data_IF_826918044851
#
_entry.id   IF_826918044851
#
_cell.length_a   1.000
_cell.length_b   1.000
_cell.length_c   1.000
_cell.angle_alpha   90.00
_cell.angle_beta   90.00
_cell.angle_gamma   90.00
#
_symmetry.space_group_name_H-M   'P 1'
#
loop_
_entity.id
_entity.type
_entity.pdbx_description
1 polymer ?
#
# COMPACT_ATOMS: atom_id res chain seq x y z
N UNK A 1 12.56 11.33 7.60
CA UNK A 1 12.58 10.62 8.07
C UNK A 1 13.44 9.46 7.59
N UNK A 2 13.99 8.65 9.02
CA UNK A 2 14.84 7.74 8.26
C UNK A 2 13.98 6.26 8.24
N UNK A 3 14.50 5.52 7.64
CA UNK A 3 14.27 3.88 7.37
C UNK A 3 13.95 3.05 8.81
N UNK A 4 14.80 3.89 9.83
CA UNK A 4 13.81 2.94 10.64
C UNK A 4 12.90 3.87 11.68
N UNK A 5 13.05 4.93 11.44
CA UNK A 5 11.35 5.87 11.94
C UNK A 5 10.03 5.43 11.22
N UNK A 6 10.74 5.13 9.77
CA UNK A 6 9.23 4.91 9.11
C UNK A 6 9.26 2.94 9.38
N UNK A 7 10.03 2.09 9.69
CA UNK A 7 9.99 1.00 10.19
C UNK A 7 9.04 0.92 11.39
N UNK A 8 9.38 1.96 12.02
CA UNK A 8 8.50 2.14 13.72
C UNK A 8 6.90 2.33 13.58
N UNK A 9 6.76 3.33 12.28
CA UNK A 9 5.65 3.34 12.14
C UNK A 9 4.39 2.01 11.42
N UNK A 10 5.45 1.54 10.56
CA UNK A 10 4.90 0.20 9.98
C UNK A 10 4.83 -0.65 11.25
N UNK A 11 5.30 -0.96 12.47
CA UNK A 11 5.44 -1.35 13.70
C UNK A 11 3.62 -1.01 14.25
N UNK A 12 3.51 0.02 14.37
CA UNK A 12 2.67 0.93 14.85
C UNK A 12 1.61 0.21 14.07
N UNK A 13 1.52 0.26 12.40
CA UNK A 13 0.24 0.17 11.59
C UNK A 13 -0.13 -1.47 12.11
N UNK A 14 0.84 -2.35 12.33
CA UNK A 14 0.67 -3.87 12.38
C UNK A 14 -0.01 -4.27 13.55
N UNK A 15 0.59 -2.98 14.94
CA UNK A 15 -0.44 -3.60 15.91
C UNK A 15 -1.78 -2.99 16.13
N UNK A 16 -2.09 -1.84 15.68
CA UNK A 16 -3.16 -1.09 15.08
C UNK A 16 -4.42 -2.25 14.64
N UNK A 17 -3.70 -3.03 13.72
CA UNK A 17 -4.48 -3.23 12.55
C UNK A 17 -5.14 -4.91 13.38
N UNK A 18 -3.66 -5.25 14.41
CA UNK A 18 -4.21 -7.07 14.90
C UNK A 18 -4.83 -6.68 16.00
N UNK A 19 -4.93 -5.33 17.03
CA UNK A 19 -5.63 -4.99 17.87
C UNK A 19 -7.51 -4.76 17.58
N UNK A 20 -7.61 -3.84 16.52
CA UNK A 20 -8.63 -3.83 15.82
C UNK A 20 -8.96 -5.23 14.91
N UNK A 21 -8.33 -5.47 14.22
CA UNK A 21 -8.77 -6.98 13.57
C UNK A 21 -9.13 -8.04 14.42
N UNK A 22 -8.80 -7.80 15.50
CA UNK A 22 -9.79 -9.28 16.66
C UNK A 22 -11.34 -8.75 17.04
N UNK A 23 -11.42 -7.46 17.14
CA UNK A 23 -12.81 -7.05 17.01
C UNK A 23 -13.69 -6.54 15.67
N UNK A 24 -12.69 -6.33 14.50
CA UNK A 24 -13.67 -5.53 13.70
C UNK A 24 -13.21 -6.34 12.58
N UNK A 25 -14.07 -6.24 11.83
CA UNK A 25 -14.10 -7.32 10.34
C UNK A 25 -13.24 -6.78 9.23
N UNK A 26 -13.40 -5.38 8.95
CA UNK A 26 -12.21 -4.83 8.08
C UNK A 26 -11.59 -3.17 9.39
N UNK A 27 -10.34 -2.90 9.02
CA UNK A 27 -9.82 -2.42 9.39
C UNK A 27 -8.66 -1.48 8.12
N UNK A 28 -9.19 -0.39 8.09
CA UNK A 28 -8.37 0.57 7.11
C UNK A 28 -7.23 1.54 7.50
N UNK A 29 -6.35 1.19 6.95
CA UNK A 29 -5.35 2.40 7.60
C UNK A 29 -5.04 3.66 6.13
N UNK A 30 -5.16 4.18 6.61
CA UNK A 30 -5.06 5.35 5.07
C UNK A 30 -4.29 6.68 5.70
N UNK A 31 -3.34 7.47 5.15
CA UNK A 31 -3.27 8.97 5.25
C UNK A 31 -3.75 10.04 4.23
N UNK A 32 -3.66 11.04 4.31
CA UNK A 32 -4.52 12.09 3.24
C UNK A 32 -3.16 13.03 3.99
N UNK A 33 -1.75 13.57 2.80
CA UNK A 33 -1.02 14.62 3.26
C UNK A 33 -2.19 16.11 2.04
N UNK A 34 -1.53 16.93 2.75
CA UNK A 34 -1.98 17.89 1.88
C UNK A 34 -3.28 18.89 2.15
N UNK A 35 -3.20 20.19 1.89
CA UNK A 35 -4.73 21.31 2.28
C UNK A 35 -5.54 20.14 1.23
N UNK A 36 -5.14 19.85 -0.44
CA UNK A 36 -5.97 19.75 -0.94
C UNK A 36 -6.74 18.55 -0.80
N UNK A 37 -6.32 17.42 -0.29
CA UNK A 37 -6.49 15.85 -0.04
C UNK A 37 -7.60 16.40 0.92
N UNK A 38 -7.85 17.20 1.82
CA UNK A 38 -8.46 17.48 3.00
C UNK A 38 -8.05 17.31 4.36
N UNK A 39 -6.49 17.31 4.22
CA UNK A 39 -5.78 17.99 5.99
C UNK A 39 -6.03 18.89 6.33
N UNK A 40 -6.66 19.13 7.53
CA UNK A 40 -6.54 19.95 8.04
C UNK A 40 -6.10 20.52 9.10
N UNK A 41 -4.58 19.49 9.43
CA UNK A 41 -3.70 19.79 10.08
C UNK A 41 -2.35 19.23 9.55
N UNK A 42 -1.15 19.90 10.07
CA UNK A 42 -0.05 20.11 9.03
C UNK A 42 0.37 18.43 9.76
N UNK A 43 0.49 18.68 10.65
CA UNK A 43 1.25 17.71 11.49
C UNK A 43 1.32 16.11 10.80
N UNK A 44 2.37 15.61 10.83
CA UNK A 44 1.99 13.93 9.70
C UNK A 44 1.43 13.29 10.70
N UNK A 45 0.93 12.59 9.92
CA UNK A 45 -0.59 11.90 10.92
C UNK A 45 -0.64 10.53 9.52
N UNK A 46 -1.51 9.68 10.50
CA UNK A 46 -2.50 8.76 8.98
C UNK A 46 -3.96 8.85 10.71
N UNK A 47 -4.70 7.45 9.94
CA UNK A 47 -6.41 7.61 10.41
C UNK A 47 -6.02 5.69 10.12
N UNK A 48 -6.51 5.14 10.90
CA UNK A 48 -7.04 4.07 11.06
C UNK A 48 -8.52 3.55 11.94
N UNK A 49 -9.43 3.75 11.05
CA UNK A 49 -10.95 2.94 10.60
C UNK A 49 -11.17 1.29 10.64
N UNK A 50 -12.07 1.43 11.69
CA UNK A 50 -12.28 0.03 11.63
C UNK A 50 -13.80 -0.19 11.96
N UNK A 51 -14.22 -1.33 10.92
CA UNK A 51 -15.58 -1.90 10.51
C UNK A 51 -16.26 -3.03 11.09
N UNK A 52 -17.40 -3.02 11.87
CA UNK A 52 -18.06 -4.64 11.70
C UNK A 52 -18.39 -4.87 10.26
N UNK A 53 -18.61 -4.42 8.90
CA UNK A 53 -18.83 -4.72 7.87
C UNK A 53 -17.68 -4.60 6.56
N UNK A 54 -17.60 -5.12 5.46
CA UNK A 54 -16.36 -5.06 4.48
C UNK A 54 -17.25 -3.71 3.75
N UNK A 55 -16.36 -2.78 3.48
CA UNK A 55 -16.51 -1.32 2.94
C UNK A 55 -16.67 -2.08 1.66
N UNK A 56 -16.89 -0.99 0.33
CA UNK A 56 -17.60 -1.36 -0.95
C UNK A 56 -16.17 -1.83 -1.92
N UNK A 57 -15.00 -1.10 -1.46
CA UNK A 57 -14.01 -1.16 -1.80
C UNK A 57 -13.36 -2.87 -1.46
N UNK A 58 -13.61 -3.12 -0.55
CA UNK A 58 -12.82 -4.39 0.05
C UNK A 58 -13.46 -5.59 -0.49
N UNK A 59 -14.95 -5.24 -0.34
CA UNK A 59 -16.03 -6.43 -0.86
C UNK A 59 -15.42 -6.88 -2.11
N UNK A 60 -15.54 -5.92 -2.89
CA UNK A 60 -15.30 -5.91 -4.42
C UNK A 60 -13.91 -6.32 -5.26
N UNK A 61 -12.59 -6.02 -3.66
CA UNK A 61 -11.60 -6.70 -4.25
C UNK A 61 -11.55 -7.83 -3.59
N UNK A 62 -12.49 -8.42 -2.57
CA UNK A 62 -12.07 -9.90 -2.21
C UNK A 62 -13.07 -10.50 -3.20
N UNK A 63 -13.67 -10.28 -3.41
CA UNK A 63 -15.11 -10.87 -4.70
C UNK A 63 -14.12 -11.65 -6.26
N UNK A 64 -13.61 -10.23 -6.09
CA UNK A 64 -12.95 -9.97 -7.52
C UNK A 64 -11.43 -11.29 -7.47
N UNK A 65 -10.77 -10.97 -6.63
CA UNK A 65 -9.35 -11.82 -6.09
C UNK A 65 -9.66 -13.48 -5.67
N UNK A 66 -10.95 -13.27 -5.39
CA UNK A 66 -11.29 -14.69 -5.01
C UNK A 66 -12.20 -15.53 -6.41
N UNK A 67 -12.79 -14.98 -7.20
CA UNK A 67 -13.29 -15.49 -8.59
C UNK A 67 -11.81 -15.80 -9.26
N UNK A 68 -10.57 -14.75 -8.90
CA UNK A 68 -9.73 -14.91 -9.98
C UNK A 68 -9.02 -16.06 -10.11
N UNK A 69 -8.71 -16.11 -8.30
CA UNK A 69 -8.02 -17.52 -7.98
C UNK A 69 -8.93 -18.83 -8.00
N UNK A 70 -9.99 -19.00 -8.11
CA UNK A 70 -10.54 -20.22 -8.57
C UNK A 70 -10.96 -20.34 -9.92
N UNK A 71 -10.49 -19.20 -10.98
CA UNK A 71 -10.98 -19.76 -12.64
C UNK A 71 -9.01 -20.11 -12.95
N UNK A 72 -8.02 -19.40 -12.14
CA UNK A 72 -6.80 -19.75 -12.34
C UNK A 72 -6.18 -20.62 -11.97
N UNK A 73 -6.45 -20.59 -10.50
CA UNK A 73 -5.59 -21.45 -9.75
C UNK A 73 -4.42 -20.50 -9.46
N UNK A 74 -4.23 -18.98 -9.43
CA UNK A 74 -3.41 -17.92 -8.72
C UNK A 74 -4.13 -17.08 -8.12
N UNK A 75 -3.20 -16.05 -7.53
CA UNK A 75 -3.69 -15.00 -6.66
C UNK A 75 -3.67 -14.18 -8.22
N UNK A 76 -4.95 -13.15 -7.88
CA UNK A 76 -4.58 -11.71 -9.51
C UNK A 76 -3.54 -11.32 -9.36
N UNK A 77 -3.36 -10.55 -8.03
CA UNK A 77 -1.95 -9.45 -8.15
C UNK A 77 -0.56 -10.04 -8.13
N UNK A 78 -0.29 -11.10 -7.63
CA UNK A 78 0.82 -11.81 -8.66
C UNK A 78 0.83 -12.17 -9.80
N UNK A 79 -0.51 -13.01 -10.37
CA UNK A 79 -0.03 -12.94 -11.54
C UNK A 79 0.20 -11.63 -12.44
N UNK A 80 -0.49 -10.54 -11.89
CA UNK A 80 -0.62 -9.24 -12.80
C UNK A 80 0.77 -8.09 -12.57
N UNK A 81 1.53 -8.80 -11.46
CA UNK A 81 3.04 -8.83 -10.93
C UNK A 81 3.93 -9.48 -11.72
N UNK A 82 4.09 -10.70 -11.97
CA UNK A 82 4.68 -11.05 -13.05
C UNK A 82 4.65 -10.65 -14.32
N UNK A 83 3.66 -9.98 -14.89
CA UNK A 83 3.29 -9.27 -16.25
C UNK A 83 4.02 -8.35 -16.04
N UNK A 84 4.01 -7.18 -15.21
CA UNK A 84 4.71 -6.00 -15.15
C UNK A 84 6.22 -5.94 -14.96
N UNK A 85 6.50 -7.55 -13.75
CA UNK A 85 8.05 -7.34 -14.02
C UNK A 85 8.44 -7.94 -15.80
N UNK A 86 7.50 -8.63 -16.14
CA UNK A 86 8.36 -9.11 -17.47
C UNK A 86 8.32 -7.73 -18.29
N UNK A 87 7.68 -7.17 -18.39
CA UNK A 87 6.90 -5.94 -19.86
C UNK A 87 8.25 -4.72 -19.05
N UNK A 88 8.23 -4.42 -17.55
CA UNK A 88 8.78 -3.35 -17.00
C UNK A 88 8.56 -2.06 -17.65
N UNK A 89 7.71 -1.58 -18.37
CA UNK A 89 7.23 -0.62 -18.78
C UNK A 89 6.91 0.64 -17.69
N UNK A 90 5.86 0.31 -17.05
CA UNK A 90 5.20 0.70 -15.87
C UNK A 90 5.68 0.66 -14.21
N UNK A 91 7.07 0.04 -14.38
CA UNK A 91 7.91 0.12 -13.02
C UNK A 91 8.20 1.13 -12.58
N UNK A 92 7.80 1.78 -11.39
CA UNK A 92 8.70 3.23 -10.83
C UNK A 92 9.57 2.64 -10.38
N UNK A 93 9.46 1.72 -9.30
CA UNK A 93 10.87 1.30 -8.74
C UNK A 93 11.17 -0.11 -8.04
N UNK A 94 11.56 -0.86 -7.66
CA UNK A 94 11.73 -2.10 -6.71
C UNK A 94 12.91 -2.06 -5.93
N UNK A 95 12.76 -2.72 -4.55
CA UNK A 95 13.85 -3.51 -3.73
C UNK A 95 13.95 -5.07 -4.12
N UNK A 96 14.12 -5.65 -2.92
CA UNK A 96 14.95 -7.12 -2.64
C UNK A 96 13.19 -7.96 -2.41
N UNK A 97 12.90 -7.17 -1.89
CA UNK A 97 11.12 -7.56 -1.66
C UNK A 97 9.80 -6.82 -2.10
N UNK A 98 10.05 -5.70 -2.55
CA UNK A 98 8.51 -4.60 -2.93
C UNK A 98 8.87 -3.78 -4.16
N UNK A 99 7.80 -3.73 -4.70
CA UNK A 99 7.99 -3.42 -6.38
C UNK A 99 6.91 -1.97 -6.33
N UNK A 100 7.57 -1.22 -6.80
CA UNK A 100 6.35 0.01 -7.11
C UNK A 100 6.30 0.38 -8.77
N UNK A 101 4.60 0.43 -8.85
CA UNK A 101 4.36 0.35 -10.17
C UNK A 101 3.21 1.32 -10.18
N UNK A 102 3.04 1.69 -11.76
CA UNK A 102 1.76 2.46 -12.07
C UNK A 102 1.08 1.40 -12.75
N UNK A 103 0.05 1.06 -11.77
CA UNK A 103 -1.11 0.01 -12.82
C UNK A 103 -1.81 0.69 -13.79
N UNK A 104 -1.68 -0.28 -14.71
CA UNK A 104 -2.15 -0.15 -16.14
C UNK A 104 -3.47 0.25 -16.06
N UNK A 105 -4.34 0.02 -15.39
CA UNK A 105 -5.95 0.59 -14.75
C UNK A 105 -5.88 1.84 -13.67
N UNK A 106 -4.48 2.45 -13.61
CA UNK A 106 -4.56 4.09 -13.32
C UNK A 106 -5.64 4.76 -13.76
N UNK A 107 -6.40 5.00 -12.27
CA UNK A 107 -7.23 7.03 -12.19
C UNK A 107 -6.59 7.93 -12.35
N UNK A 108 -5.50 7.83 -11.12
CA UNK A 108 -5.21 9.47 -11.24
C UNK A 108 -4.00 9.54 -12.28
N UNK A 109 -2.97 10.59 -12.55
CA UNK A 109 -2.28 10.85 -12.80
C UNK A 109 -1.05 10.30 -13.35
N UNK A 110 -0.78 10.00 -11.82
CA UNK A 110 0.46 9.47 -11.00
C UNK A 110 0.31 8.48 -10.09
N UNK A 111 -0.87 7.90 -10.23
CA UNK A 111 -1.24 6.48 -9.33
C UNK A 111 -0.07 5.62 -9.42
N UNK A 112 0.13 5.14 -8.01
CA UNK A 112 1.12 3.88 -7.77
C UNK A 112 0.86 3.02 -7.05
N UNK A 113 0.99 1.94 -7.44
CA UNK A 113 0.38 0.25 -6.51
C UNK A 113 1.80 -0.11 -5.72
N UNK A 114 1.93 -0.28 -4.11
CA UNK A 114 3.20 -1.17 -3.88
C UNK A 114 2.63 -2.40 -3.71
N UNK A 115 3.25 -2.94 -4.53
CA UNK A 115 3.11 -4.38 -3.77
C UNK A 115 4.25 -5.52 -3.61
N UNK A 116 3.66 -6.51 -2.53
CA UNK A 116 5.50 -7.22 -2.28
C UNK A 116 5.59 -8.34 -3.00
N UNK A 117 6.82 -8.78 -3.54
CA UNK A 117 7.18 -9.81 -4.64
C UNK A 117 6.70 -10.85 -4.32
N UNK A 118 6.35 -11.70 -3.04
CA UNK A 118 5.84 -12.59 -2.44
C UNK A 118 4.70 -12.35 -1.97
N UNK A 119 3.64 -13.60 -2.29
CA UNK A 119 2.35 -13.68 -1.04
C UNK A 119 2.26 -13.43 -0.09
N UNK A 120 1.64 -11.86 0.25
CA UNK A 120 1.11 -12.11 1.84
C UNK A 120 -0.01 -11.41 1.82
N UNK A 121 -0.68 -12.22 2.77
CA UNK A 121 -2.12 -11.36 3.12
C UNK A 121 -2.42 -10.79 4.00
N UNK A 122 -1.79 -10.51 5.53
CA UNK A 122 -2.03 -8.95 5.50
C UNK A 122 -0.95 -8.15 6.21
N UNK A 123 -0.59 -6.97 6.44
CA UNK A 123 0.46 -6.48 7.19
C UNK A 123 0.93 -7.15 8.30
N UNK A 124 0.64 -7.72 9.08
CA UNK A 124 1.06 -8.25 10.38
C UNK A 124 1.99 -9.90 10.06
N UNK A 125 1.70 -10.26 8.91
CA UNK A 125 2.60 -11.22 8.26
C UNK A 125 4.06 -11.03 7.84
N UNK A 126 4.16 -9.84 7.45
CA UNK A 126 5.36 -9.06 7.20
C UNK A 126 6.27 -9.62 8.08
N UNK A 127 7.48 -10.44 7.31
CA UNK A 127 8.86 -10.33 8.31
C UNK A 127 9.57 -9.05 8.61
N UNK A 128 10.97 -9.17 9.42
CA UNK A 128 11.45 -7.85 9.88
C UNK A 128 12.30 -7.36 8.82
N UNK A 129 12.71 -8.54 7.50
CA UNK A 129 13.92 -7.94 6.47
C UNK A 129 12.16 -6.65 5.34
N UNK A 130 11.22 -7.43 5.52
CA UNK A 130 10.33 -7.48 4.47
C UNK A 130 9.97 -6.08 5.01
N UNK A 131 9.69 -5.42 6.12
CA UNK A 131 9.12 -4.50 6.64
C UNK A 131 10.43 -3.02 6.51
N UNK A 132 11.37 -3.68 6.70
CA UNK A 132 12.69 -2.77 6.13
C UNK A 132 12.41 -2.27 4.73
N UNK A 133 12.31 -3.26 3.84
CA UNK A 133 12.37 -3.03 3.06
C UNK A 133 11.40 -2.24 2.29
N UNK A 134 9.51 -2.53 3.02
CA UNK A 134 8.63 -1.69 2.43
C UNK A 134 8.94 -0.28 2.86
N UNK A 135 9.86 0.12 4.52
CA UNK A 135 10.22 1.41 4.75
C UNK A 135 11.23 2.19 3.64
N UNK A 136 11.87 1.42 2.55
CA UNK A 136 12.80 1.77 1.77
C UNK A 136 11.94 2.28 0.43
N UNK A 137 11.14 1.45 0.10
CA UNK A 137 10.05 1.22 -0.91
C UNK A 137 9.47 2.73 -1.19
N UNK A 138 8.60 2.59 0.39
CA UNK A 138 8.08 4.19 0.69
C UNK A 138 8.74 5.40 0.82
N UNK A 139 9.45 5.42 1.04
CA UNK A 139 10.69 6.51 1.70
C UNK A 139 11.25 6.75 -0.41
N UNK A 140 11.96 5.91 -0.72
CA UNK A 140 12.15 6.13 -2.29
C UNK A 140 10.80 6.79 -2.96
N UNK A 141 10.12 6.33 -2.94
CA UNK A 141 8.62 6.42 -3.67
C UNK A 141 8.32 7.93 -3.19
N UNK A 142 8.16 8.71 -1.58
CA UNK A 142 7.90 9.75 -1.52
C UNK A 142 8.61 11.05 -1.71
N UNK A 143 10.26 10.87 -2.00
CA UNK A 143 11.24 11.29 -2.30
C UNK A 143 10.89 11.25 -3.76
N UNK A 144 10.70 10.49 -4.81
CA UNK A 144 10.15 10.55 -5.86
C UNK A 144 9.00 11.70 -6.09
N UNK A 145 8.21 11.50 -5.95
CA UNK A 145 6.69 12.42 -5.24
C UNK A 145 7.24 14.13 -5.13
N UNK A 146 7.68 13.92 -4.12
CA UNK A 146 8.05 15.27 -4.22
C UNK A 146 8.98 16.15 -5.15
N UNK A 147 9.89 15.26 -5.82
CA UNK A 147 10.86 15.99 -6.87
C UNK A 147 10.13 16.08 -8.08
N UNK A 148 8.94 15.33 -8.21
CA UNK A 148 8.69 15.88 -9.43
C UNK A 148 7.90 16.91 -9.97
N UNK A 149 7.84 17.74 -9.11
CA UNK A 149 7.29 19.15 -9.11
C UNK A 149 7.82 20.17 -8.04
N UNK A 150 8.87 19.57 -7.30
CA UNK A 150 9.67 20.36 -6.23
C UNK A 150 8.80 20.89 -5.53
N UNK A 151 7.99 20.37 -4.50
CA UNK A 151 6.43 20.42 -3.55
C UNK A 151 6.51 19.22 -2.78
N UNK A 152 6.16 19.55 -1.78
CA UNK A 152 5.51 18.29 -0.58
C UNK A 152 4.14 17.98 -1.32
N UNK A 153 4.11 16.99 -2.07
CA UNK A 153 3.21 16.08 -3.07
C UNK A 153 1.96 15.55 -2.10
N UNK A 154 1.09 16.42 -2.74
CA UNK A 154 -0.33 15.77 -1.97
C UNK A 154 -0.26 14.50 -2.45
N UNK A 155 -1.09 13.50 -1.19
CA UNK A 155 -1.93 12.04 -2.05
C UNK A 155 -3.01 11.60 -1.03
N UNK A 156 -3.70 10.56 -0.98
CA UNK A 156 -4.66 9.85 -0.30
C UNK A 156 -4.00 8.18 -0.26
N UNK A 157 -3.20 7.93 0.72
CA UNK A 157 -2.93 5.92 0.66
C UNK A 157 -3.19 5.20 1.69
N UNK A 158 -3.30 3.99 1.45
CA UNK A 158 -4.01 3.13 2.22
C UNK A 158 -3.30 1.71 1.73
N UNK A 159 -3.58 0.85 3.17
CA UNK A 159 -3.00 -0.70 3.40
C UNK A 159 -5.04 -1.51 3.37
#
# INVERSE_FOLDING_TARGET
>A
MTNEEIVRVIDIWIKESRELGSKYNWVQIFENKGAIMGCSNPHPHCQVWASNYLPNEARIKDQTQRQYKETHNKPLLMDYLTKELDKKERIVLQNENWVVLVPFWAVWPFETMILPKKQIIRLEDLSESEKHDLSDAMKRLLIKYDNLFEISFPYSMGF
#
